data_IF_516265668988
#
_entry.id   IF_516265668988
#
_cell.length_a   1.000
_cell.length_b   1.000
_cell.length_c   1.000
_cell.angle_alpha   90.00
_cell.angle_beta   90.00
_cell.angle_gamma   90.00
#
_symmetry.space_group_name_H-M   'P 1'
#
loop_
_entity.id
_entity.type
_entity.pdbx_description
1 polymer ?
#
# COMPACT_ATOMS: atom_id res chain seq x y z
N UNK A 1 14.17 6.10 -40.45
CA UNK A 1 13.61 6.12 -39.14
C UNK A 1 14.58 6.76 -38.29
N UNK A 2 14.25 7.75 -37.68
CA UNK A 2 14.99 9.22 -37.04
C UNK A 2 14.91 8.87 -35.52
N UNK A 3 15.93 8.83 -34.66
CA UNK A 3 15.35 8.78 -33.39
C UNK A 3 15.36 10.35 -33.02
N UNK A 4 14.28 11.05 -33.00
CA UNK A 4 14.08 12.82 -32.27
C UNK A 4 14.71 12.58 -31.18
N UNK A 5 14.72 14.20 -31.02
CA UNK A 5 15.09 14.47 -29.91
C UNK A 5 13.85 14.37 -28.41
N UNK A 6 12.47 14.30 -29.08
CA UNK A 6 11.64 13.93 -28.01
C UNK A 6 11.43 12.83 -27.73
N UNK A 7 11.89 11.77 -28.36
CA UNK A 7 12.07 10.70 -27.79
C UNK A 7 13.14 10.25 -27.06
N UNK A 8 14.36 11.16 -27.38
CA UNK A 8 15.06 10.69 -26.97
C UNK A 8 15.00 11.53 -25.55
N UNK A 9 14.56 12.40 -24.93
CA UNK A 9 14.33 12.75 -23.91
C UNK A 9 12.73 12.12 -22.86
N UNK A 10 12.39 11.14 -23.57
CA UNK A 10 11.73 10.21 -22.94
C UNK A 10 12.07 9.37 -22.15
N UNK A 11 12.91 8.44 -22.83
CA UNK A 11 13.64 7.58 -22.75
C UNK A 11 15.05 7.37 -21.54
N UNK A 12 15.60 8.52 -21.37
CA UNK A 12 16.97 9.02 -20.94
C UNK A 12 15.84 9.27 -19.41
N UNK A 13 14.76 10.02 -19.89
CA UNK A 13 13.96 10.25 -18.55
C UNK A 13 13.58 9.32 -17.78
N UNK A 14 12.83 8.06 -18.26
CA UNK A 14 12.47 6.87 -17.93
C UNK A 14 13.38 5.75 -17.53
N UNK A 15 14.60 5.83 -18.28
CA UNK A 15 15.99 5.41 -18.05
C UNK A 15 16.67 6.15 -16.32
N UNK A 16 16.25 7.04 -15.74
CA UNK A 16 16.85 7.75 -15.43
C UNK A 16 15.95 7.89 -14.02
N UNK A 17 14.75 7.59 -13.94
CA UNK A 17 13.72 7.42 -12.71
C UNK A 17 13.90 5.86 -12.46
N UNK A 18 14.10 4.78 -13.47
CA UNK A 18 14.16 3.05 -13.10
C UNK A 18 15.71 3.32 -12.65
N UNK A 19 16.51 3.84 -12.78
CA UNK A 19 18.37 3.85 -12.32
C UNK A 19 17.83 4.27 -10.74
N UNK A 20 16.95 5.49 -10.77
CA UNK A 20 17.11 6.18 -9.36
C UNK A 20 15.86 5.43 -8.28
N UNK A 21 14.81 4.35 -8.81
CA UNK A 21 13.97 3.55 -7.89
C UNK A 21 15.41 2.67 -7.28
N UNK A 22 16.26 1.72 -8.52
CA UNK A 22 16.90 0.98 -8.16
C UNK A 22 18.22 1.14 -7.59
N UNK A 23 18.37 2.34 -7.51
CA UNK A 23 19.32 2.49 -6.82
C UNK A 23 19.13 2.59 -5.09
N UNK A 24 18.23 3.84 -4.90
CA UNK A 24 18.46 4.65 -4.18
C UNK A 24 17.09 3.44 -3.19
N UNK A 25 16.20 3.23 -3.55
CA UNK A 25 14.99 2.48 -3.33
C UNK A 25 15.33 0.93 -2.75
N UNK A 26 16.44 0.21 -3.69
CA UNK A 26 16.34 -0.91 -4.01
C UNK A 26 15.30 -1.46 -4.60
N UNK A 27 14.45 -1.21 -4.82
CA UNK A 27 13.39 -1.71 -5.34
C UNK A 27 13.55 -2.53 -6.98
N UNK A 28 12.89 -3.38 -7.61
CA UNK A 28 12.96 -3.76 -9.32
C UNK A 28 11.89 -2.39 -9.71
N UNK A 29 12.77 -2.13 -10.70
CA UNK A 29 11.97 -0.94 -11.34
C UNK A 29 11.70 -1.78 -13.04
N UNK A 30 10.35 -2.10 -13.87
CA UNK A 30 10.49 -2.35 -14.66
C UNK A 30 9.92 -1.42 -16.03
N UNK A 31 10.22 -0.75 -17.13
CA UNK A 31 9.87 -0.01 -18.44
C UNK A 31 9.05 -1.06 -18.60
N UNK A 32 7.89 -0.40 -19.16
CA UNK A 32 6.83 -1.22 -20.04
C UNK A 32 7.25 -0.19 -21.10
N UNK A 33 7.07 -1.56 -22.39
CA UNK A 33 7.21 -0.69 -23.91
C UNK A 33 6.21 -0.31 -24.81
N UNK A 34 5.21 -0.22 -23.97
CA UNK A 34 3.69 -0.13 -24.40
C UNK A 34 3.11 1.47 -23.79
N UNK A 35 2.61 2.20 -25.71
CA UNK A 35 2.03 3.58 -25.03
C UNK A 35 0.82 3.66 -24.20
N UNK A 36 0.26 3.31 -23.40
CA UNK A 36 -0.70 3.18 -22.69
C UNK A 36 -0.73 3.90 -21.28
N UNK A 37 0.10 5.50 -21.48
CA UNK A 37 0.20 5.60 -20.27
C UNK A 37 0.67 5.99 -19.04
N UNK A 38 1.17 4.81 -18.93
CA UNK A 38 1.97 3.68 -17.88
C UNK A 38 3.56 3.32 -18.66
N UNK A 39 4.51 4.24 -18.28
CA UNK A 39 5.65 4.08 -18.58
C UNK A 39 6.62 3.18 -17.56
N UNK A 40 6.30 2.80 -16.42
CA UNK A 40 7.17 1.52 -15.49
C UNK A 40 6.51 1.26 -14.42
N UNK A 41 6.79 0.12 -13.67
CA UNK A 41 6.28 -0.37 -12.83
C UNK A 41 7.00 -0.70 -12.14
N UNK A 42 7.23 -0.80 -10.60
CA UNK A 42 8.13 -0.94 -9.43
C UNK A 42 7.54 -1.45 -8.52
N UNK A 43 8.20 -2.71 -7.69
CA UNK A 43 7.62 -3.51 -6.75
C UNK A 43 8.19 -3.12 -5.63
N UNK A 44 7.30 -3.39 -4.81
CA UNK A 44 7.65 -2.38 -3.40
C UNK A 44 8.08 -3.64 -2.45
N UNK A 45 9.77 -3.69 -1.90
CA UNK A 45 9.94 -4.47 -1.33
C UNK A 45 10.33 -3.93 0.05
N UNK A 46 10.39 -5.39 0.91
CA UNK A 46 10.34 -4.85 2.80
C UNK A 46 11.71 -4.59 3.15
N UNK A 47 12.28 -4.10 4.33
CA UNK A 47 13.10 -3.46 4.42
C UNK A 47 14.74 -4.45 4.22
N UNK A 48 14.32 -5.66 4.51
CA UNK A 48 15.53 -7.40 4.20
C UNK A 48 15.31 -7.41 2.73
N UNK A 49 14.56 -6.13 2.07
CA UNK A 49 14.49 -6.92 0.17
C UNK A 49 13.76 -7.88 0.17
N UNK A 50 12.37 -8.56 0.82
CA UNK A 50 11.70 -9.14 0.52
C UNK A 50 10.40 -8.88 -0.43
N UNK A 51 10.10 -9.49 -1.37
CA UNK A 51 9.32 -9.41 -2.39
C UNK A 51 7.48 -8.73 -1.65
N UNK A 52 6.61 -7.93 -1.74
CA UNK A 52 5.67 -7.57 -1.09
C UNK A 52 4.16 -7.65 -1.77
N UNK A 53 4.71 -8.34 -2.89
CA UNK A 53 3.35 -8.45 -4.38
C UNK A 53 3.01 -7.08 -4.42
N UNK A 54 3.25 -6.21 -3.75
CA UNK A 54 3.10 -4.71 -4.18
C UNK A 54 3.10 -3.90 -4.84
N UNK A 55 2.44 -3.52 -6.28
CA UNK A 55 2.90 -2.55 -7.08
C UNK A 55 2.70 -1.08 -6.93
N UNK A 56 3.42 -0.23 -7.55
CA UNK A 56 3.27 1.49 -7.90
C UNK A 56 3.39 1.08 -9.31
N UNK A 57 2.78 1.93 -10.11
CA UNK A 57 2.64 2.33 -11.59
C UNK A 57 3.23 3.75 -11.59
N UNK A 58 4.13 3.75 -12.95
CA UNK A 58 5.02 5.33 -13.34
C UNK A 58 4.19 6.14 -14.63
N UNK A 59 4.29 7.43 -14.66
CA UNK A 59 3.78 8.10 -15.61
C UNK A 59 4.90 9.07 -15.58
N UNK A 60 5.67 9.10 -16.33
CA UNK A 60 6.93 9.52 -16.06
C UNK A 60 7.06 10.83 -17.75
N UNK A 61 7.02 12.40 -17.51
CA UNK A 61 7.50 12.66 -18.26
C UNK A 61 8.94 14.18 -17.81
N UNK A 62 9.73 14.39 -18.93
CA UNK A 62 10.80 14.63 -19.00
C UNK A 62 10.50 16.30 -19.59
N UNK A 63 11.57 17.24 -18.48
CA UNK A 63 11.43 18.77 -19.03
C UNK A 63 12.88 19.13 -18.92
N UNK A 64 13.43 19.39 -19.59
CA UNK A 64 14.71 20.06 -20.74
C UNK A 64 15.19 20.72 -19.22
N UNK A 65 14.82 21.99 -18.84
CA UNK A 65 15.04 22.10 -17.27
C UNK A 65 14.26 22.60 -16.19
N UNK A 66 13.80 23.47 -15.09
CA UNK A 66 13.30 23.86 -14.48
C UNK A 66 14.26 24.83 -13.89
N UNK A 67 13.07 26.10 -14.04
CA UNK A 67 13.37 27.55 -13.26
C UNK A 67 12.57 27.25 -12.38
N UNK A 68 13.15 28.26 -11.39
CA UNK A 68 12.35 28.53 -10.13
C UNK A 68 11.99 27.40 -8.77
N UNK A 69 10.89 27.71 -7.80
CA UNK A 69 10.49 26.91 -6.66
C UNK A 69 9.61 26.24 -7.06
N UNK A 70 9.02 26.49 -8.33
CA UNK A 70 7.83 25.29 -8.49
C UNK A 70 7.82 25.59 -10.05
N UNK A 71 7.39 24.03 -11.13
CA UNK A 71 6.94 24.13 -12.24
C UNK A 71 5.80 22.87 -12.41
N UNK A 72 5.36 22.86 -13.52
CA UNK A 72 3.92 22.22 -13.82
C UNK A 72 4.30 21.50 -15.19
N UNK A 73 3.53 20.38 -15.34
CA UNK A 73 3.87 19.92 -16.48
C UNK A 73 2.31 19.47 -16.67
N UNK A 74 1.69 19.86 -18.34
CA UNK A 74 0.71 19.63 -18.90
C UNK A 74 -0.13 17.99 -19.53
N UNK A 75 -1.05 17.80 -19.08
CA UNK A 75 -1.56 16.39 -19.87
C UNK A 75 -2.57 16.28 -19.99
N UNK A 76 -3.53 15.82 -21.02
CA UNK A 76 -4.80 15.74 -21.05
C UNK A 76 -5.83 15.20 -19.86
N UNK A 77 -7.10 15.56 -19.90
CA UNK A 77 -8.18 14.90 -18.82
C UNK A 77 -7.99 13.01 -18.92
N UNK A 78 -8.38 12.62 -20.27
CA UNK A 78 -8.29 11.59 -20.85
C UNK A 78 -6.98 10.55 -19.94
N UNK A 79 -5.94 11.12 -19.49
CA UNK A 79 -4.93 10.17 -19.24
C UNK A 79 -4.98 10.71 -17.59
N UNK A 80 -5.42 11.99 -17.10
CA UNK A 80 -5.66 12.16 -14.97
C UNK A 80 -6.86 10.98 -15.10
N UNK A 81 -8.52 10.65 -15.72
CA UNK A 81 -9.08 10.00 -15.67
C UNK A 81 -8.46 8.65 -15.47
N UNK A 82 -7.73 8.07 -16.58
CA UNK A 82 -7.44 6.62 -16.56
C UNK A 82 -6.49 6.41 -15.18
N UNK A 83 -5.27 7.26 -15.43
CA UNK A 83 -4.78 7.15 -13.96
C UNK A 83 -5.93 7.09 -12.48
N UNK A 84 -6.32 8.25 -12.29
CA UNK A 84 -7.32 8.43 -11.28
C UNK A 84 -8.16 6.89 -11.22
N UNK A 85 -8.29 6.04 -11.80
CA UNK A 85 -9.36 4.65 -12.04
C UNK A 85 -8.17 3.56 -12.00
N UNK A 86 -7.15 3.47 -11.65
CA UNK A 86 -6.00 2.55 -11.44
C UNK A 86 -6.09 1.66 -10.56
N UNK A 87 -6.28 0.37 -10.28
CA UNK A 87 -6.33 -0.16 -9.10
C UNK A 87 -4.95 -0.01 -8.37
N UNK A 88 -4.22 0.65 -8.89
CA UNK A 88 -2.78 0.41 -8.01
C UNK A 88 -3.08 2.00 -8.04
N UNK A 89 -1.57 2.73 -7.02
CA UNK A 89 -1.06 3.96 -6.58
C UNK A 89 -0.41 4.11 -8.30
N UNK A 90 -1.05 5.21 -8.64
CA UNK A 90 0.23 6.03 -9.91
C UNK A 90 0.77 6.81 -9.28
N UNK A 91 1.95 7.24 -9.78
CA UNK A 91 2.85 8.12 -9.59
C UNK A 91 3.36 8.92 -10.53
N UNK A 92 2.99 10.24 -11.00
CA UNK A 92 3.55 10.96 -11.81
C UNK A 92 4.81 11.52 -11.39
N UNK A 93 5.47 11.42 -12.35
CA UNK A 93 7.14 11.54 -12.46
C UNK A 93 7.80 12.75 -12.96
N UNK A 94 7.83 13.82 -12.81
CA UNK A 94 8.43 14.99 -13.62
C UNK A 94 10.25 14.57 -13.79
N UNK A 95 10.41 15.04 -14.76
CA UNK A 95 12.33 14.66 -14.87
C UNK A 95 12.75 15.38 -14.79
N UNK A 96 13.61 16.51 -14.58
CA UNK A 96 14.50 17.81 -15.24
C UNK A 96 15.92 16.99 -15.62
N UNK A 97 16.20 16.82 -16.88
CA UNK A 97 17.28 16.70 -17.51
C UNK A 97 18.48 17.48 -17.22
N UNK A 98 18.32 18.80 -17.33
CA UNK A 98 19.54 19.58 -16.83
C UNK A 98 20.20 18.92 -15.43
N UNK A 99 19.57 18.41 -14.52
CA UNK A 99 19.73 18.98 -13.48
C UNK A 99 19.56 17.15 -12.69
N UNK A 100 19.42 15.91 -13.67
CA UNK A 100 18.94 14.87 -13.29
C UNK A 100 18.34 14.68 -12.06
N UNK A 101 17.37 15.50 -11.49
CA UNK A 101 16.38 15.66 -10.56
C UNK A 101 15.01 14.85 -11.01
N UNK A 102 14.55 13.90 -10.28
CA UNK A 102 13.10 13.41 -10.25
C UNK A 102 12.74 14.16 -9.39
N UNK A 103 10.98 15.02 -9.67
CA UNK A 103 10.01 15.20 -8.97
C UNK A 103 9.14 14.05 -8.67
N UNK A 104 7.89 13.99 -8.15
CA UNK A 104 7.26 12.66 -8.02
C UNK A 104 5.85 13.86 -7.49
N UNK A 105 4.62 13.15 -7.80
CA UNK A 105 2.98 13.18 -6.95
C UNK A 105 2.73 11.78 -7.65
N UNK A 106 1.91 11.62 -6.18
CA UNK A 106 0.78 10.38 -6.29
C UNK A 106 -0.74 10.88 -7.05
N UNK A 107 -1.22 10.23 -8.00
CA UNK A 107 -2.06 10.90 -8.87
C UNK A 107 -3.24 10.58 -7.94
N UNK A 108 -4.40 11.30 -7.43
CA UNK A 108 -5.12 10.88 -6.06
C UNK A 108 -6.92 10.91 -7.28
N UNK A 109 -8.05 10.67 -6.89
CA UNK A 109 -9.31 10.55 -6.99
C UNK A 109 -9.56 12.13 -6.45
N UNK A 110 -9.03 12.62 -5.21
CA UNK A 110 -9.56 13.75 -4.66
C UNK A 110 -8.87 14.90 -5.33
N UNK A 111 -7.64 15.09 -5.52
CA UNK A 111 -7.34 16.10 -6.49
C UNK A 111 -7.49 16.64 -7.41
N UNK A 112 -8.07 18.05 -7.61
CA UNK A 112 -8.27 18.53 -8.72
C UNK A 112 -7.06 19.06 -9.71
N UNK A 113 -6.93 18.31 -10.49
CA UNK A 113 -6.12 18.71 -12.06
C UNK A 113 -6.75 19.97 -13.12
N UNK A 114 -7.99 20.59 -12.92
CA UNK A 114 -8.35 21.32 -13.86
C UNK A 114 -7.25 22.43 -13.88
N UNK A 115 -7.53 22.62 -15.34
CA UNK A 115 -7.17 24.37 -15.64
C UNK A 115 -8.61 25.15 -16.34
N UNK A 116 -8.24 26.48 -16.38
CA UNK A 116 -9.20 27.45 -17.16
C UNK A 116 -9.22 26.75 -19.10
N UNK A 117 -8.51 25.71 -19.10
CA UNK A 117 -9.38 25.20 -20.41
C UNK A 117 -9.06 23.29 -20.33
N UNK A 118 -8.89 22.73 -21.85
CA UNK A 118 -8.73 20.86 -22.01
C UNK A 118 -8.25 20.53 -21.15
N UNK A 119 -6.71 21.09 -20.66
CA UNK A 119 -5.57 20.59 -20.38
C UNK A 119 -5.51 20.40 -18.93
N UNK A 120 -5.32 19.14 -18.32
CA UNK A 120 -4.50 19.23 -16.86
C UNK A 120 -3.15 19.48 -16.15
N UNK A 121 -3.00 19.78 -15.39
CA UNK A 121 -2.02 20.20 -14.78
C UNK A 121 -1.40 19.50 -13.56
N UNK A 122 -0.23 18.94 -13.64
CA UNK A 122 0.77 18.60 -12.25
C UNK A 122 1.55 19.17 -11.86
N UNK A 123 1.65 20.23 -10.80
CA UNK A 123 2.08 20.84 -10.05
C UNK A 123 3.15 20.24 -9.00
N UNK A 124 4.64 20.61 -9.54
CA UNK A 124 5.68 20.27 -8.19
C UNK A 124 6.46 21.45 -7.59
N UNK A 125 6.11 21.49 -6.31
CA UNK A 125 7.11 21.66 -5.59
C UNK A 125 8.82 21.40 -5.93
N UNK A 126 9.46 22.22 -5.88
CA UNK A 126 10.90 21.92 -6.28
C UNK A 126 11.61 20.96 -4.55
N UNK A 127 11.43 21.73 -3.39
CA UNK A 127 11.89 21.30 -2.28
C UNK A 127 10.96 20.01 -1.33
N UNK A 128 10.11 19.59 -1.96
CA UNK A 128 9.01 18.83 -1.29
C UNK A 128 8.33 17.89 -2.33
N UNK A 129 8.38 18.02 -3.14
CA UNK A 129 8.12 16.82 -4.28
C UNK A 129 9.47 16.14 -5.16
N UNK A 130 10.67 16.45 -4.48
CA UNK A 130 12.03 15.37 -5.00
C UNK A 130 12.12 14.10 -4.06
N UNK A 131 12.25 13.28 -5.27
CA UNK A 131 12.69 11.82 -5.58
C UNK A 131 13.94 12.19 -4.35
N UNK A 132 13.71 11.16 -3.31
CA UNK A 132 15.07 11.40 -2.05
C UNK A 132 14.08 9.88 -1.34
N UNK A 133 15.19 9.97 -0.03
CA UNK A 133 15.60 8.80 0.92
C UNK A 133 13.82 8.71 1.28
N UNK A 134 12.97 9.91 2.00
CA UNK A 134 11.98 10.03 2.93
C UNK A 134 10.72 9.08 1.51
N UNK A 135 10.84 9.46 0.59
CA UNK A 135 10.12 8.97 -0.92
C UNK A 135 9.79 7.32 -0.44
N UNK A 136 10.54 6.71 -0.25
CA UNK A 136 10.21 5.26 0.05
C UNK A 136 9.76 4.97 1.19
N UNK A 137 9.76 5.79 2.20
CA UNK A 137 8.54 5.28 3.27
C UNK A 137 7.17 5.94 2.76
N UNK A 138 6.71 6.77 1.90
CA UNK A 138 5.83 7.09 1.45
C UNK A 138 5.31 6.17 0.60
N UNK A 139 6.24 5.81 -0.43
CA UNK A 139 5.07 5.19 -1.80
C UNK A 139 4.90 3.90 -1.00
N UNK A 140 5.67 3.04 0.01
CA UNK A 140 5.00 1.82 1.31
C UNK A 140 4.20 2.26 1.53
N UNK A 141 3.75 3.70 2.03
CA UNK A 141 2.16 3.45 2.73
C UNK A 141 1.06 3.91 1.28
N UNK A 142 1.51 3.95 -0.24
CA UNK A 142 0.20 4.02 -1.12
C UNK A 142 0.26 2.90 -1.45
N UNK A 143 1.46 1.91 -1.42
CA UNK A 143 1.40 0.17 -2.33
C UNK A 143 0.44 -0.49 -1.46
N UNK A 144 0.90 -0.32 0.36
CA UNK A 144 -0.15 -1.25 1.20
C UNK A 144 -0.85 -0.03 2.00
N UNK A 145 -2.14 0.12 2.36
CA UNK A 145 -2.35 0.58 3.52
C UNK A 145 -2.01 0.11 5.03
N UNK A 146 -1.67 1.28 5.55
CA UNK A 146 -1.54 0.11 6.76
C UNK A 146 -1.73 -0.84 7.60
N UNK A 147 -3.22 -0.99 7.89
CA UNK A 147 -4.33 -1.81 7.75
C UNK A 147 -3.69 -3.74 7.21
N UNK A 148 -3.34 -3.36 6.08
CA UNK A 148 -2.62 -4.77 5.33
C UNK A 148 -1.23 -5.12 6.42
N UNK A 149 -0.55 -4.54 6.40
CA UNK A 149 0.74 -4.37 7.34
C UNK A 149 0.75 -4.78 8.73
N UNK A 150 -0.65 -4.88 8.95
CA UNK A 150 -1.04 -5.56 10.18
C UNK A 150 -1.46 -6.49 10.57
N UNK A 151 -2.39 -7.38 9.30
CA UNK A 151 -2.57 -8.09 9.06
C UNK A 151 -2.07 -9.41 9.44
N UNK A 152 -0.29 -9.43 9.38
CA UNK A 152 0.66 -10.15 10.08
C UNK A 152 0.36 -10.50 11.70
N UNK A 153 0.64 -9.17 12.18
CA UNK A 153 0.61 -8.94 13.63
C UNK A 153 -0.89 -8.95 14.40
N UNK A 154 -1.70 -8.77 13.71
CA UNK A 154 -3.49 -9.55 14.28
C UNK A 154 -3.65 -10.18 14.06
N UNK A 155 -3.48 -11.00 13.09
CA UNK A 155 -3.06 -12.78 12.91
C UNK A 155 -2.56 -13.56 14.09
N UNK A 156 -1.18 -13.16 14.48
CA UNK A 156 -0.36 -13.52 15.10
C UNK A 156 -0.95 -13.45 16.79
N UNK A 157 -1.52 -12.17 17.21
CA UNK A 157 -1.94 -11.60 18.24
C UNK A 157 -3.11 -12.90 18.39
N UNK A 158 -3.71 -12.91 17.63
CA UNK A 158 -5.28 -14.02 17.19
C UNK A 158 -5.04 -14.79 18.23
N UNK A 159 -4.01 -16.08 17.63
CA UNK A 159 -3.52 -16.88 17.39
C UNK A 159 -2.43 -17.01 18.99
N UNK A 160 -1.87 -16.07 19.50
CA UNK A 160 -1.51 -16.30 21.22
C UNK A 160 -3.15 -16.23 21.53
N UNK A 161 -4.17 -15.20 21.55
CA UNK A 161 -5.52 -15.17 22.48
C UNK A 161 -6.14 -16.64 22.32
N UNK A 162 -5.89 -17.71 21.29
CA UNK A 162 -6.15 -18.98 21.96
C UNK A 162 -5.29 -19.59 22.37
N UNK A 163 -3.92 -19.44 22.23
CA UNK A 163 -2.86 -19.82 22.61
C UNK A 163 -2.89 -20.12 24.49
N UNK A 164 -3.25 -18.72 24.85
CA UNK A 164 -3.15 -18.08 25.89
C UNK A 164 -4.85 -18.77 27.08
N UNK A 165 -5.90 -19.35 25.84
CA UNK A 165 -6.94 -19.91 26.41
C UNK A 165 -7.17 -21.52 26.39
N UNK A 166 -7.34 -22.20 27.39
CA UNK A 166 -7.52 -23.59 27.99
C UNK A 166 -9.26 -23.66 27.55
N UNK A 167 -9.41 -25.35 27.26
CA UNK A 167 -10.91 -25.64 26.83
C UNK A 167 -11.30 -25.82 28.82
N UNK A 168 -11.02 -25.18 29.84
CA UNK A 168 -10.97 -25.57 30.96
C UNK A 168 -10.87 -24.27 31.60
N UNK A 169 -12.39 -23.65 32.40
CA UNK A 169 -12.01 -22.50 33.38
C UNK A 169 -12.96 -23.28 34.60
N UNK A 170 -12.83 -23.08 35.17
CA UNK A 170 -13.62 -23.39 36.92
C UNK A 170 -13.36 -22.82 38.34
N UNK A 171 -12.56 -21.67 38.01
CA UNK A 171 -12.80 -20.23 39.03
C UNK A 171 -13.22 -19.41 38.63
N UNK A 172 -13.99 -18.08 38.90
CA UNK A 172 -14.49 -17.09 38.69
C UNK A 172 -13.41 -15.81 37.72
N UNK A 173 -12.06 -16.31 38.62
CA UNK A 173 -11.01 -15.19 38.09
C UNK A 173 -10.52 -15.22 36.86
N UNK A 174 -10.45 -17.13 36.33
CA UNK A 174 -9.71 -17.10 35.21
C UNK A 174 -11.20 -17.15 34.06
N UNK A 175 -12.38 -16.97 34.77
CA UNK A 175 -13.35 -17.14 33.53
C UNK A 175 -13.82 -15.28 33.03
N UNK A 176 -13.15 -14.54 34.03
CA UNK A 176 -13.02 -12.90 33.86
C UNK A 176 -11.96 -12.79 33.07
N UNK A 177 -10.91 -13.31 33.66
CA UNK A 177 -9.36 -13.15 32.40
C UNK A 177 -10.16 -13.60 30.91
N UNK A 178 -10.22 -14.76 30.66
CA UNK A 178 -10.83 -15.16 29.74
C UNK A 178 -12.20 -14.34 28.67
N UNK A 179 -13.07 -13.52 29.18
CA UNK A 179 -13.98 -12.86 28.80
C UNK A 179 -13.19 -11.62 28.20
N UNK A 180 -12.08 -11.14 28.51
CA UNK A 180 -11.27 -9.70 28.44
C UNK A 180 -11.02 -10.42 27.23
N UNK A 181 -10.04 -11.43 27.75
CA UNK A 181 -9.28 -12.02 25.93
C UNK A 181 -10.10 -12.36 24.95
N UNK A 182 -10.96 -12.86 25.16
CA UNK A 182 -12.17 -13.21 24.09
C UNK A 182 -12.84 -11.74 23.47
N UNK A 183 -13.18 -10.75 24.23
CA UNK A 183 -13.92 -9.80 23.57
C UNK A 183 -12.20 -8.90 22.92
N UNK A 184 -11.57 -8.89 23.49
CA UNK A 184 -9.93 -8.54 22.30
C UNK A 184 -9.93 -9.11 21.28
N UNK A 185 -10.17 -10.83 20.98
CA UNK A 185 -10.21 -11.54 19.88
C UNK A 185 -11.25 -10.71 18.67
N UNK A 186 -12.36 -10.81 19.02
CA UNK A 186 -13.94 -10.62 18.35
C UNK A 186 -13.27 -9.30 17.89
N UNK A 187 -12.44 -8.30 18.65
CA UNK A 187 -12.11 -7.13 18.16
C UNK A 187 -10.88 -7.19 16.71
N UNK A 188 -10.05 -8.14 17.38
CA UNK A 188 -8.94 -8.53 15.81
C UNK A 188 -9.61 -9.12 14.90
N UNK A 189 -10.34 -10.08 15.04
CA UNK A 189 -11.58 -11.31 14.32
C UNK A 189 -11.80 -9.92 12.99
N UNK A 190 -12.94 -9.06 13.66
CA UNK A 190 -13.48 -8.25 12.85
C UNK A 190 -12.22 -7.41 11.76
N UNK A 191 -11.30 -6.98 12.46
CA UNK A 191 -10.10 -6.00 11.60
C UNK A 191 -9.43 -6.74 10.45
N UNK A 192 -9.49 -7.92 10.87
CA UNK A 192 -8.85 -9.24 9.97
C UNK A 192 -9.96 -8.97 8.82
N UNK A 193 -10.93 -9.65 9.14
CA UNK A 193 -12.46 -9.68 8.00
C UNK A 193 -12.68 -8.24 7.25
N UNK A 194 -12.46 -7.21 8.15
CA UNK A 194 -12.33 -6.11 7.23
C UNK A 194 -11.34 -5.50 6.33
N UNK A 195 -10.04 -6.16 6.42
CA UNK A 195 -8.82 -5.52 5.47
C UNK A 195 -9.25 -6.69 4.32
N UNK A 196 -9.64 -8.21 4.82
CA UNK A 196 -9.82 -9.33 3.74
C UNK A 196 -11.47 -9.15 2.85
N UNK A 197 -12.12 -8.23 3.49
CA UNK A 197 -12.64 -7.96 2.43
C UNK A 197 -12.84 -6.76 1.33
N UNK A 198 -11.46 -6.20 1.59
CA UNK A 198 -10.84 -5.25 0.75
C UNK A 198 -9.97 -5.86 -0.07
N UNK A 199 -9.29 -6.50 0.47
CA UNK A 199 -7.65 -7.49 0.21
C UNK A 199 -7.69 -8.50 0.25
N UNK A 200 -8.83 -9.01 -0.40
CA UNK A 200 -8.45 -10.74 -0.38
C UNK A 200 -7.40 -11.25 -0.49
N UNK A 201 -6.30 -10.76 -1.36
CA UNK A 201 -5.35 -11.31 -2.00
C UNK A 201 -4.08 -11.58 -1.19
N UNK A 202 -4.10 -10.46 0.03
CA UNK A 202 -3.10 -10.35 1.11
C UNK A 202 -3.18 -11.79 1.89
N UNK A 203 -3.63 -12.63 1.91
CA UNK A 203 -3.46 -13.94 2.70
C UNK A 203 -3.71 -15.01 1.56
N UNK A 204 -2.91 -16.06 2.06
CA UNK A 204 -2.64 -17.33 1.01
C UNK A 204 -3.99 -18.05 1.38
N UNK A 205 -4.31 -18.65 0.83
CA UNK A 205 -5.58 -20.02 1.01
C UNK A 205 -5.25 -21.04 2.03
N UNK A 206 -4.00 -21.02 2.83
CA UNK A 206 -4.06 -21.61 3.82
C UNK A 206 -3.67 -20.87 5.26
N UNK A 207 -3.40 -19.66 4.83
CA UNK A 207 -3.27 -18.88 6.33
C UNK A 207 -5.28 -18.49 6.11
N UNK A 208 -5.41 -18.57 5.34
CA UNK A 208 -7.13 -18.09 5.48
C UNK A 208 -7.84 -19.28 6.14
N UNK A 209 -7.73 -20.47 5.48
CA UNK A 209 -7.98 -21.60 6.28
C UNK A 209 -7.79 -21.77 7.70
N UNK A 210 -6.23 -21.84 8.07
CA UNK A 210 -6.18 -21.50 9.41
C UNK A 210 -6.75 -20.42 10.16
N UNK A 211 -7.09 -19.22 9.78
CA UNK A 211 -7.70 -17.99 10.16
C UNK A 211 -9.16 -18.53 10.56
N UNK A 212 -9.75 -19.73 9.63
CA UNK A 212 -11.17 -19.89 10.35
C UNK A 212 -11.19 -21.04 11.28
N UNK A 213 -10.40 -21.58 11.22
CA UNK A 213 -9.57 -22.64 11.85
C UNK A 213 -10.03 -21.71 13.45
N UNK A 214 -8.69 -21.13 13.32
CA UNK A 214 -8.62 -20.21 14.61
C UNK A 214 -10.13 -19.74 15.33
N UNK A 215 -10.86 -18.95 14.46
CA UNK A 215 -11.93 -18.37 14.60
C UNK A 215 -13.17 -19.42 15.29
N UNK A 216 -13.24 -20.83 14.78
CA UNK A 216 -13.88 -21.64 14.91
C UNK A 216 -13.29 -21.94 16.33
N UNK A 217 -12.14 -22.19 17.13
CA UNK A 217 -11.87 -22.69 18.38
C UNK A 217 -11.90 -21.56 19.46
N UNK A 218 -12.01 -20.28 19.11
CA UNK A 218 -12.12 -19.06 19.86
C UNK A 218 -13.76 -19.42 20.32
N UNK A 219 -14.40 -19.04 19.33
CA UNK A 219 -15.95 -19.34 19.51
C UNK A 219 -16.33 -20.62 20.09
N UNK A 220 -16.03 -21.50 20.54
CA UNK A 220 -16.58 -22.77 20.85
C UNK A 220 -16.12 -22.52 22.46
N UNK A 221 -14.24 -21.58 22.61
CA UNK A 221 -14.02 -21.70 23.93
C UNK A 221 -14.65 -20.29 24.70
N UNK A 222 -15.09 -19.10 23.57
CA UNK A 222 -15.81 -18.55 24.39
C UNK A 222 -17.49 -18.55 25.10
N UNK A 223 -18.16 -19.74 24.49
CA UNK A 223 -19.55 -20.39 24.61
C UNK A 223 -18.92 -20.98 25.58
N UNK A 224 -18.02 -21.94 25.72
CA UNK A 224 -18.07 -22.57 27.43
C UNK A 224 -17.91 -21.91 28.24
N UNK A 225 -16.57 -20.86 28.30
CA UNK A 225 -16.58 -19.22 29.13
C UNK A 225 -17.81 -19.17 29.45
N UNK A 226 -18.66 -18.63 28.75
CA UNK A 226 -19.97 -18.06 28.98
C UNK A 226 -20.70 -18.92 29.97
N UNK A 227 -20.47 -20.33 29.32
CA UNK A 227 -21.58 -21.33 30.26
C UNK A 227 -21.36 -21.76 31.67
N UNK A 228 -19.62 -21.55 31.92
CA UNK A 228 -19.33 -21.78 33.25
C UNK A 228 -19.54 -20.58 34.14
N UNK A 229 -19.28 -19.53 33.34
CA UNK A 229 -19.90 -18.07 34.28
C UNK A 229 -21.08 -17.93 34.50
N UNK A 230 -21.72 -19.01 33.77
CA UNK A 230 -23.41 -18.42 34.57
C UNK A 230 -23.45 -19.76 35.50
N UNK A 231 -22.58 -20.82 35.72
CA UNK A 231 -22.60 -21.63 36.05
C UNK A 231 -21.86 -20.95 37.92
N UNK A 232 -21.11 -20.72 37.67
CA UNK A 232 -19.96 -20.12 39.22
C UNK A 232 -20.74 -19.08 39.89
N UNK A 233 -21.36 -18.08 39.33
CA UNK A 233 -22.48 -16.88 39.59
C UNK A 233 -23.65 -17.17 39.53
N UNK A 234 -24.57 -17.71 39.46
CA UNK A 234 -25.87 -17.84 39.60
C UNK A 234 -26.53 -19.48 40.02
N UNK A 235 -25.34 -20.06 40.39
CA UNK A 235 -25.69 -21.46 41.53
C UNK A 235 -25.10 -21.49 42.60
#
# INVERSE_FOLDING_TARGET
MEYTKRIRHGDVGEHLVAFRIMRDFKWPCRLLGIDLGIDAETEILTEDGNTTGDTIRLQIKSVASVDGKSFSITTSEEHINYWQRHCTPVIFCGVCLATERVFWKQITALEDYSTEGVSKKVSFCCEHDLLDARTVVEWRKFASPDAAHELANLMAKYQSIIDDTEHSAFDGETCKKYSDLFAEGRGIRQKVESILAYMPWKITGVQLTKFKAMQRTLQIRDNDNEHHWSTVYYN
#
